data_IF_326198759287
#
_entry.id   IF_326198759287
#
_cell.length_a   1.000
_cell.length_b   1.000
_cell.length_c   1.000
_cell.angle_alpha   90.00
_cell.angle_beta   90.00
_cell.angle_gamma   90.00
#
_symmetry.space_group_name_H-M   'P 1'
#
loop_
_entity.id
_entity.type
_entity.pdbx_description
1 polymer ?
#
# COMPACT_ATOMS: atom_id res chain seq x y z
N UNK A 1 20.34 24.63 -51.54
CA UNK A 1 20.25 23.64 -50.71
C UNK A 1 20.70 24.05 -49.71
N UNK A 2 22.14 24.88 -48.93
CA UNK A 2 22.44 24.57 -47.67
C UNK A 2 22.07 25.56 -46.91
N UNK A 3 21.45 26.76 -47.17
CA UNK A 3 20.57 27.74 -46.48
C UNK A 3 19.28 26.91 -45.28
N UNK A 4 18.34 26.17 -46.35
CA UNK A 4 17.36 25.22 -45.61
C UNK A 4 18.37 24.52 -44.84
N UNK A 5 19.09 23.43 -44.67
CA UNK A 5 19.95 22.78 -43.62
C UNK A 5 20.18 23.42 -42.13
N UNK A 6 20.42 25.00 -42.41
CA UNK A 6 21.15 25.27 -41.51
C UNK A 6 19.65 26.36 -40.78
N UNK A 7 18.28 26.41 -40.89
CA UNK A 7 17.41 27.20 -40.65
C UNK A 7 16.96 25.45 -39.83
N UNK A 8 16.95 24.35 -39.99
CA UNK A 8 16.62 22.99 -39.18
C UNK A 8 17.39 22.68 -38.40
N UNK A 9 18.86 22.78 -38.66
CA UNK A 9 19.43 22.70 -37.36
C UNK A 9 19.35 24.04 -36.10
N UNK A 10 19.14 25.24 -36.45
CA UNK A 10 18.75 26.41 -35.65
C UNK A 10 17.55 25.72 -35.00
N UNK A 11 16.18 25.36 -35.64
CA UNK A 11 14.69 24.93 -35.03
C UNK A 11 15.37 23.66 -33.83
N UNK A 12 16.33 22.74 -34.40
CA UNK A 12 16.72 21.45 -33.76
C UNK A 12 17.66 21.96 -32.18
N UNK A 13 18.13 23.23 -32.29
CA UNK A 13 18.88 23.74 -31.16
C UNK A 13 18.11 24.46 -30.46
N UNK A 14 16.90 25.16 -30.76
CA UNK A 14 16.13 25.41 -29.85
C UNK A 14 15.10 24.43 -29.29
N UNK A 15 14.72 23.17 -29.69
CA UNK A 15 14.31 22.81 -29.35
C UNK A 15 14.77 21.72 -28.08
N UNK A 16 16.28 21.99 -27.85
CA UNK A 16 17.20 21.36 -26.92
C UNK A 16 17.26 22.19 -25.51
N UNK A 17 16.27 22.71 -25.01
CA UNK A 17 15.63 22.12 -24.37
C UNK A 17 15.60 22.06 -23.09
N UNK A 18 14.83 23.45 -22.40
CA UNK A 18 14.99 24.21 -21.01
C UNK A 18 14.16 23.08 -20.21
N UNK A 19 15.10 22.25 -19.68
CA UNK A 19 14.57 21.81 -18.05
C UNK A 19 14.00 22.27 -16.76
N UNK A 20 12.54 22.65 -17.31
CA UNK A 20 12.23 23.20 -16.43
C UNK A 20 11.26 22.15 -15.41
N UNK A 21 11.50 22.54 -13.69
CA UNK A 21 11.19 21.46 -12.59
C UNK A 21 9.36 21.21 -12.71
N UNK A 22 8.87 20.42 -12.78
CA UNK A 22 7.46 19.76 -12.81
C UNK A 22 6.67 20.72 -11.51
N UNK A 23 5.67 21.45 -11.43
CA UNK A 23 5.23 21.83 -10.45
C UNK A 23 4.26 21.11 -9.17
N UNK A 24 3.55 19.76 -10.25
CA UNK A 24 3.10 18.77 -8.97
C UNK A 24 3.60 17.35 -9.55
N UNK A 25 5.12 17.36 -9.33
CA UNK A 25 5.61 16.01 -9.06
C UNK A 25 4.95 14.84 -8.51
N UNK A 26 4.08 15.13 -7.13
CA UNK A 26 3.47 14.04 -6.75
C UNK A 26 2.33 13.18 -7.68
N UNK A 27 1.70 13.76 -8.61
CA UNK A 27 0.92 13.09 -9.24
C UNK A 27 1.48 11.81 -10.02
N UNK A 28 2.78 12.09 -10.33
CA UNK A 28 3.33 10.93 -11.36
C UNK A 28 3.82 10.03 -10.01
N UNK A 29 3.84 10.32 -8.77
CA UNK A 29 4.21 9.07 -8.09
C UNK A 29 3.17 7.69 -7.67
N UNK A 30 3.02 6.88 -7.94
CA UNK A 30 2.22 5.94 -7.54
C UNK A 30 2.14 5.58 -6.18
N UNK A 31 3.04 5.89 -5.34
CA UNK A 31 2.31 5.49 -4.17
C UNK A 31 1.37 6.25 -3.63
N UNK A 32 2.02 7.61 -3.90
CA UNK A 32 0.70 9.04 -3.76
C UNK A 32 -0.85 8.49 -4.42
N UNK A 33 -0.47 7.84 -5.39
CA UNK A 33 -1.72 7.55 -6.27
C UNK A 33 -2.89 6.62 -5.17
N UNK A 34 -2.03 5.70 -4.70
CA UNK A 34 -2.58 4.74 -4.60
C UNK A 34 -3.16 4.73 -3.02
N UNK A 35 -2.67 5.66 -2.44
CA UNK A 35 -2.86 6.29 -0.72
C UNK A 35 -4.24 7.12 -1.12
N UNK A 36 -4.36 7.63 -2.11
CA UNK A 36 -5.62 9.23 -2.52
C UNK A 36 -6.56 7.71 -3.07
N UNK A 37 -5.79 6.58 -3.38
CA UNK A 37 -7.41 6.01 -3.89
C UNK A 37 -7.73 5.16 -2.68
N UNK A 38 -7.33 5.08 -1.89
CA UNK A 38 -7.87 4.31 -0.49
C UNK A 38 -8.05 5.11 0.43
N UNK A 39 -7.81 6.39 -0.07
CA UNK A 39 -8.66 7.51 0.76
C UNK A 39 -10.21 7.82 0.46
N UNK A 40 -9.77 7.96 -1.09
CA UNK A 40 -11.44 8.38 -1.79
C UNK A 40 -12.37 6.74 -1.45
N UNK A 41 -11.76 5.78 -1.36
CA UNK A 41 -13.02 4.21 -0.70
C UNK A 41 -13.21 4.07 0.26
N UNK A 42 -12.27 4.74 1.33
CA UNK A 42 -13.04 4.91 3.01
C UNK A 42 -13.73 5.99 2.67
N UNK A 43 -13.42 6.99 2.22
CA UNK A 43 -14.86 8.28 2.38
C UNK A 43 -16.05 7.53 1.69
N UNK A 44 -15.93 6.87 0.59
CA UNK A 44 -17.33 6.53 0.23
C UNK A 44 -17.80 5.57 1.16
N UNK A 45 -17.00 4.49 1.41
CA UNK A 45 -17.16 3.91 2.63
C UNK A 45 -18.18 3.95 4.24
N UNK A 46 -17.64 5.20 4.57
CA UNK A 46 -18.23 5.93 5.45
C UNK A 46 -19.52 6.53 4.87
N UNK A 47 -19.06 6.93 3.93
CA UNK A 47 -20.62 7.73 3.67
C UNK A 47 -22.07 6.85 3.25
N UNK A 48 -21.40 5.74 2.89
CA UNK A 48 -22.57 4.05 2.45
C UNK A 48 -23.24 3.77 4.02
N UNK A 49 -21.80 3.71 5.48
CA UNK A 49 -22.52 3.43 6.54
C UNK A 49 -23.01 4.32 7.11
N UNK A 50 -22.90 5.51 6.87
CA UNK A 50 -23.64 6.81 8.03
C UNK A 50 -25.29 6.62 6.86
N UNK A 51 -25.49 6.09 5.79
CA UNK A 51 -26.62 6.21 4.97
C UNK A 51 -27.49 4.76 5.54
N UNK A 52 -26.50 3.49 5.32
CA UNK A 52 -27.02 2.46 6.67
C UNK A 52 -27.11 2.63 7.68
N UNK A 53 -26.67 3.71 8.87
CA UNK A 53 -27.13 3.98 9.76
C UNK A 53 -28.80 4.18 10.12
N UNK A 54 -28.69 5.81 9.61
CA UNK A 54 -29.85 6.45 9.56
C UNK A 54 -31.02 5.19 8.52
N UNK A 55 -30.90 4.43 7.94
CA UNK A 55 -31.71 3.82 7.67
C UNK A 55 -32.25 2.26 8.96
N UNK A 56 -31.36 2.09 9.42
CA UNK A 56 -31.33 1.56 10.39
C UNK A 56 -32.08 2.07 11.57
N UNK A 57 -32.05 3.16 11.81
CA UNK A 57 -32.78 3.50 12.53
C UNK A 57 -33.96 4.28 12.60
N UNK A 58 -34.67 4.70 11.13
CA UNK A 58 -36.07 4.74 10.79
C UNK A 58 -36.48 3.31 11.11
N UNK A 59 -36.01 1.93 10.52
CA UNK A 59 -36.80 0.77 10.80
C UNK A 59 -36.76 0.26 12.10
N UNK A 60 -35.89 1.01 13.08
CA UNK A 60 -36.02 0.30 14.13
C UNK A 60 -37.28 1.33 15.45
N UNK A 61 -37.86 2.17 14.95
CA UNK A 61 -38.71 3.22 15.03
C UNK A 61 -40.32 2.42 14.54
N UNK A 62 -39.79 1.52 13.53
CA UNK A 62 -41.32 1.38 12.66
C UNK A 62 -41.44 -0.33 13.53
N UNK A 63 -40.77 -1.00 14.45
CA UNK A 63 -40.92 -1.92 15.47
C UNK A 63 -41.12 -1.97 16.70
N UNK A 64 -42.34 -2.39 16.99
CA UNK A 64 -42.82 -3.02 18.09
C UNK A 64 -42.16 -2.21 19.02
N UNK A 65 -42.69 -1.75 20.46
CA UNK A 65 -41.51 -1.89 21.51
C UNK A 65 -41.55 -2.83 22.41
N UNK A 66 -40.57 -3.24 23.24
CA UNK A 66 -40.19 -4.15 23.81
C UNK A 66 -39.73 -5.96 23.52
N UNK A 67 -40.06 -5.51 21.95
CA UNK A 67 -39.50 -6.80 20.86
C UNK A 67 -38.44 -7.65 20.72
N UNK A 68 -38.15 -8.59 20.52
CA UNK A 68 -36.56 -9.13 20.06
C UNK A 68 -35.91 -8.56 18.95
N UNK A 69 -36.74 -8.39 18.15
CA UNK A 69 -36.34 -7.82 16.86
C UNK A 69 -35.72 -6.60 17.13
N UNK A 70 -36.46 -5.54 17.81
CA UNK A 70 -35.74 -4.42 18.84
C UNK A 70 -34.58 -4.37 19.02
N UNK A 71 -34.19 -5.35 19.99
CA UNK A 71 -33.10 -5.88 20.57
C UNK A 71 -32.03 -6.06 19.80
N UNK A 72 -32.15 -6.60 18.62
CA UNK A 72 -31.67 -7.06 17.84
C UNK A 72 -30.92 -5.92 16.42
N UNK A 73 -32.23 -4.47 16.68
CA UNK A 73 -31.79 -3.46 15.83
C UNK A 73 -30.92 -2.53 16.22
N UNK A 74 -31.02 -2.52 17.42
CA UNK A 74 -30.22 -2.13 18.75
C UNK A 74 -28.79 -2.00 18.57
N UNK A 75 -28.49 -3.84 18.60
CA UNK A 75 -27.06 -4.06 18.61
C UNK A 75 -26.84 -3.58 17.21
N UNK A 76 -27.45 -3.86 16.20
CA UNK A 76 -26.84 -3.50 14.58
C UNK A 76 -26.58 -1.98 14.41
N UNK A 77 -27.34 -1.12 15.02
CA UNK A 77 -27.06 0.59 15.08
C UNK A 77 -26.09 0.12 15.81
N UNK A 78 -25.62 -0.48 16.92
CA UNK A 78 -24.23 -0.06 18.18
C UNK A 78 -22.99 -0.55 17.00
N UNK A 79 -23.32 -1.40 15.86
CA UNK A 79 -22.22 -2.18 16.04
C UNK A 79 -21.91 -0.94 14.00
N UNK A 80 -23.22 -0.65 13.23
CA UNK A 80 -22.69 0.57 12.78
C UNK A 80 -22.25 1.91 13.07
N UNK A 81 -22.76 1.84 14.26
CA UNK A 81 -21.93 3.27 14.82
C UNK A 81 -20.67 2.49 15.40
N UNK A 82 -19.92 1.48 16.07
CA UNK A 82 -18.77 0.88 15.83
C UNK A 82 -17.65 1.08 14.60
N UNK A 83 -18.22 0.35 13.37
CA UNK A 83 -17.78 0.86 12.02
C UNK A 83 -17.40 1.97 11.70
N UNK A 84 -18.60 3.07 11.81
CA UNK A 84 -18.21 4.38 11.51
C UNK A 84 -17.15 4.95 12.36
N UNK A 85 -16.87 4.45 13.64
CA UNK A 85 -15.83 4.87 14.43
C UNK A 85 -14.21 4.86 13.84
N UNK A 86 -14.84 3.27 13.34
CA UNK A 86 -13.16 2.82 12.41
C UNK A 86 -13.07 3.32 11.67
N UNK A 87 -14.22 3.44 10.55
CA UNK A 87 -13.72 3.83 8.91
C UNK A 87 -13.05 5.45 8.95
N UNK A 88 -13.93 6.17 10.34
CA UNK A 88 -13.10 7.63 10.36
C UNK A 88 -11.70 7.61 10.66
N UNK A 89 -11.06 6.80 11.76
CA UNK A 89 -10.03 6.28 11.90
C UNK A 89 -9.17 6.11 10.70
N UNK A 90 -9.35 4.94 10.02
CA UNK A 90 -8.69 5.05 9.05
C UNK A 90 -8.78 6.25 7.85
N UNK A 91 -9.76 7.19 7.74
CA UNK A 91 -9.93 8.05 6.91
C UNK A 91 -9.12 9.19 7.07
N UNK A 92 -8.61 8.95 8.60
CA UNK A 92 -7.67 10.34 9.36
C UNK A 92 -6.38 9.54 9.14
N UNK A 93 -6.39 8.43 9.02
CA UNK A 93 -4.79 7.89 8.87
C UNK A 93 -4.34 8.17 7.13
N UNK A 94 -5.13 7.95 6.41
CA UNK A 94 -4.93 7.71 5.32
C UNK A 94 -4.25 9.53 4.70
N UNK A 95 -5.65 10.53 5.07
CA UNK A 95 -5.35 11.61 5.16
C UNK A 95 -3.83 12.02 5.74
N UNK A 96 -3.42 11.37 6.57
CA UNK A 96 -2.15 12.16 7.10
C UNK A 96 -0.72 11.38 5.94
N UNK A 97 -1.31 10.36 5.88
CA UNK A 97 -0.16 9.45 5.29
C UNK A 97 0.19 10.08 3.95
N UNK A 98 -1.17 10.54 3.09
CA UNK A 98 -1.08 11.06 1.83
C UNK A 98 -0.22 12.37 1.78
N UNK A 99 -0.78 13.32 2.26
CA UNK A 99 -0.27 14.24 2.82
C UNK A 99 1.47 14.21 3.41
N UNK A 100 1.79 13.27 3.85
CA UNK A 100 3.25 12.86 4.28
C UNK A 100 3.90 13.19 2.90
N UNK A 101 2.93 11.69 2.00
CA UNK A 101 3.80 11.52 1.33
C UNK A 101 3.67 12.35 -0.14
N UNK A 102 2.77 13.25 0.00
CA UNK A 102 2.76 14.77 -0.68
C UNK A 102 4.39 15.33 -0.60
N UNK A 103 4.44 15.11 0.45
CA UNK A 103 5.49 16.46 0.78
C UNK A 103 7.25 15.70 0.57
N UNK A 104 6.84 14.00 1.06
CA UNK A 104 8.10 13.33 0.33
C UNK A 104 8.63 13.05 -1.45
N UNK A 105 7.57 12.80 -2.18
CA UNK A 105 7.64 12.80 -3.84
C UNK A 105 8.48 14.48 -3.75
N UNK A 106 7.42 15.58 -3.43
CA UNK A 106 8.11 16.61 -3.65
C UNK A 106 9.59 16.87 -3.40
N UNK A 107 9.87 16.72 -2.36
CA UNK A 107 11.72 16.69 -1.93
C UNK A 107 12.44 15.78 -2.87
N UNK A 108 11.92 14.27 -2.42
CA UNK A 108 12.63 13.39 -3.69
C UNK A 108 12.41 13.62 -4.88
N UNK A 109 11.81 14.24 -5.52
CA UNK A 109 11.65 14.62 -7.11
C UNK A 109 12.94 15.80 -7.22
N UNK A 110 12.75 16.80 -6.47
CA UNK A 110 14.29 17.67 -6.33
C UNK A 110 15.20 17.54 -6.24
N UNK A 111 15.33 15.94 -5.30
CA UNK A 111 16.78 15.73 -5.42
C UNK A 111 17.02 14.97 -6.57
N UNK A 112 16.12 14.17 -7.14
CA UNK A 112 16.68 13.35 -8.44
C UNK A 112 16.59 14.08 -9.81
N UNK A 113 15.56 15.32 -10.04
CA UNK A 113 15.77 16.22 -10.55
C UNK A 113 17.32 17.27 -10.71
N UNK A 114 17.75 17.11 -9.72
CA UNK A 114 19.42 17.93 -9.49
C UNK A 114 20.11 17.12 -10.07
N UNK A 115 19.92 15.88 -9.68
CA UNK A 115 21.01 15.36 -9.56
C UNK A 115 20.66 14.14 -10.73
N UNK A 116 20.21 14.70 -11.86
CA UNK A 116 19.45 14.31 -13.10
C UNK A 116 19.19 12.82 -13.32
N UNK A 117 18.82 12.31 -11.82
CA UNK A 117 18.27 11.33 -11.96
C UNK A 117 16.72 10.48 -12.51
N UNK A 118 16.39 8.92 -12.63
CA UNK A 118 15.14 8.93 -12.69
C UNK A 118 14.42 8.97 -11.46
N UNK A 119 12.86 9.45 -11.36
CA UNK A 119 12.06 9.41 -10.59
C UNK A 119 10.81 9.21 -10.89
N UNK A 120 9.66 8.60 -11.05
CA UNK A 120 10.09 7.43 -9.09
C UNK A 120 10.88 6.87 -9.24
N UNK A 121 11.38 5.78 -7.86
CA UNK A 121 11.96 4.67 -7.97
C UNK A 121 11.47 3.68 -7.50
N UNK A 122 11.47 3.19 -9.08
CA UNK A 122 10.90 1.61 -9.06
C UNK A 122 10.75 0.15 -7.99
N UNK A 123 12.32 0.40 -7.41
CA UNK A 123 12.51 -0.60 -6.09
C UNK A 123 11.45 0.05 -4.57
N UNK A 124 11.27 1.31 -4.89
CA UNK A 124 10.59 1.73 -3.64
C UNK A 124 9.09 1.35 -3.49
N UNK A 125 8.65 1.59 -5.12
CA UNK A 125 7.45 0.96 -5.04
C UNK A 125 6.90 -0.81 -4.77
N UNK A 126 7.74 -1.59 -5.53
CA UNK A 126 8.26 -2.84 -5.33
C UNK A 126 7.74 -3.23 -3.87
N UNK A 127 8.81 -2.45 -3.15
CA UNK A 127 8.81 -2.36 -1.57
C UNK A 127 7.64 -2.19 -0.77
N UNK A 128 6.60 -1.35 -1.24
CA UNK A 128 5.46 -0.73 -0.78
C UNK A 128 4.07 -1.54 -1.38
N UNK A 129 4.28 -2.06 -2.42
CA UNK A 129 3.55 -3.19 -2.63
C UNK A 129 3.53 -4.44 -1.64
N UNK A 130 4.88 -5.02 -1.50
CA UNK A 130 5.09 -5.86 -0.82
C UNK A 130 4.23 -5.77 0.43
N UNK A 131 5.12 -4.51 1.34
CA UNK A 131 4.28 -4.10 2.72
C UNK A 131 2.62 -4.07 2.41
N UNK A 132 2.29 -2.77 1.71
CA UNK A 132 0.90 -3.59 1.33
C UNK A 132 0.22 -4.58 1.55
N UNK A 133 0.80 -5.47 0.94
CA UNK A 133 0.07 -7.37 0.81
C UNK A 133 0.17 -7.65 2.32
N UNK A 134 1.13 -7.89 3.16
CA UNK A 134 1.83 -7.99 4.33
C UNK A 134 0.41 -7.43 5.29
N UNK A 135 0.22 -6.20 5.40
CA UNK A 135 -1.23 -5.67 5.85
C UNK A 135 -2.39 -6.07 5.31
N UNK A 136 -2.73 -6.90 4.76
CA UNK A 136 -4.04 -6.84 3.97
C UNK A 136 -4.10 -8.68 4.01
N UNK A 137 -3.01 -9.40 4.34
CA UNK A 137 -2.91 -10.74 4.47
C UNK A 137 -3.52 -11.08 5.72
N UNK A 138 -4.21 -12.05 5.30
CA UNK A 138 -5.25 -12.45 7.21
C UNK A 138 -4.19 -13.18 8.16
N UNK A 139 -4.36 -12.47 9.24
CA UNK A 139 -3.55 -13.38 10.26
C UNK A 139 -3.82 -14.12 11.15
N UNK A 140 -4.51 -14.96 10.26
CA UNK A 140 -4.77 -16.48 11.02
C UNK A 140 -3.65 -17.47 11.23
N UNK A 141 -3.23 -17.23 12.55
CA UNK A 141 -2.05 -17.90 12.93
C UNK A 141 -2.96 -19.44 13.40
N UNK A 142 -3.78 -20.30 12.80
CA UNK A 142 -4.03 -21.30 13.08
C UNK A 142 -3.61 -21.83 11.68
N UNK A 143 -3.56 -21.07 11.03
CA UNK A 143 -3.10 -21.96 9.73
C UNK A 143 -1.18 -21.86 9.69
N UNK A 144 -0.97 -23.59 9.60
CA UNK A 144 0.26 -23.98 9.74
C UNK A 144 1.31 -22.88 8.44
N UNK A 145 1.90 -21.79 8.54
CA UNK A 145 2.65 -21.56 7.42
C UNK A 145 3.18 -22.34 6.81
N UNK A 146 2.65 -22.59 5.27
CA UNK A 146 3.35 -23.84 4.40
C UNK A 146 5.29 -23.28 4.68
N UNK A 147 6.04 -24.54 5.00
CA UNK A 147 7.52 -24.40 5.46
C UNK A 147 8.04 -23.75 4.03
N UNK A 148 8.49 -22.68 4.08
CA UNK A 148 9.37 -22.19 2.72
C UNK A 148 10.01 -23.21 2.05
N UNK A 149 10.29 -24.35 2.50
CA UNK A 149 10.89 -25.35 1.64
C UNK A 149 10.14 -26.28 0.59
N UNK A 150 8.99 -25.74 0.42
CA UNK A 150 8.40 -26.44 -1.07
C UNK A 150 8.83 -25.62 -2.06
N UNK A 151 8.74 -24.46 -2.31
CA UNK A 151 8.88 -23.76 -3.55
C UNK A 151 10.73 -23.09 -3.61
N UNK A 152 11.45 -23.30 -2.55
CA UNK A 152 12.75 -22.49 -2.33
C UNK A 152 13.60 -23.26 -3.04
N UNK A 153 13.80 -23.27 -4.68
CA UNK A 153 15.10 -24.29 -5.04
C UNK A 153 16.25 -24.71 -4.22
N UNK A 154 16.80 -23.63 -4.01
CA UNK A 154 18.29 -24.03 -2.88
C UNK A 154 18.05 -24.62 -1.59
N UNK A 155 16.65 -25.24 -1.23
CA UNK A 155 16.48 -25.89 -0.07
C UNK A 155 16.48 -27.37 0.25
N UNK A 156 17.30 -27.82 -1.01
CA UNK A 156 17.61 -29.10 -1.14
C UNK A 156 19.59 -29.29 -0.64
N UNK A 157 19.52 -28.28 -1.06
CA UNK A 157 21.23 -27.91 -0.45
C UNK A 157 21.49 -27.28 0.75
N UNK A 158 20.70 -26.55 1.20
CA UNK A 158 20.77 -26.38 3.02
C UNK A 158 20.10 -27.38 3.47
N UNK A 159 19.20 -28.56 3.00
CA UNK A 159 19.35 -29.55 3.96
C UNK A 159 20.37 -30.80 3.99
N UNK A 160 20.93 -30.77 3.01
CA UNK A 160 22.59 -31.41 2.72
C UNK A 160 23.41 -30.87 3.47
N UNK A 161 23.87 -29.48 3.88
CA UNK A 161 24.70 -28.94 4.28
C UNK A 161 24.34 -29.20 5.94
N UNK A 162 23.37 -29.14 6.30
CA UNK A 162 22.94 -29.40 7.97
C UNK A 162 22.91 -30.67 8.06
N UNK A 163 22.75 -32.21 7.39
CA UNK A 163 23.06 -33.19 7.41
C UNK A 163 24.27 -33.27 7.88
N UNK A 164 25.21 -32.67 6.53
CA UNK A 164 26.69 -32.72 7.22
C UNK A 164 27.53 -32.04 7.69
N UNK A 165 27.03 -31.29 8.84
CA UNK A 165 27.28 -30.56 10.19
C UNK A 165 26.98 -31.52 10.93
N UNK A 166 26.02 -32.37 11.15
CA UNK A 166 25.54 -32.91 12.15
C UNK A 166 26.57 -34.50 11.72
N UNK A 167 26.95 -34.85 10.90
CA UNK A 167 27.56 -35.85 10.70
C UNK A 167 29.32 -35.53 11.73
N UNK A 168 29.68 -34.12 11.10
CA UNK A 168 30.97 -33.77 11.56
C UNK A 168 30.72 -33.58 12.95
N UNK A 169 30.18 -33.35 13.96
CA UNK A 169 29.57 -32.92 15.05
C UNK A 169 29.67 -34.22 15.97
N UNK A 170 29.20 -35.31 14.90
CA UNK A 170 28.95 -36.19 15.87
C UNK A 170 30.73 -37.49 15.42
N UNK A 171 31.30 -37.30 14.65
CA UNK A 171 32.74 -37.48 14.42
C UNK A 171 33.64 -37.24 15.09
N UNK A 172 33.38 -36.12 15.95
CA UNK A 172 34.42 -34.78 16.54
C UNK A 172 34.71 -35.77 18.54
N UNK A 173 33.03 -36.37 18.56
CA UNK A 173 32.84 -36.98 19.87
C UNK A 173 33.01 -38.06 20.06
N UNK A 174 34.09 -39.14 19.19
CA UNK A 174 34.06 -40.18 19.25
C UNK A 174 35.57 -40.37 19.33
N UNK A 175 36.60 -39.30 19.49
CA UNK A 175 37.48 -39.30 19.66
C UNK A 175 38.55 -38.51 20.76
N UNK A 176 37.80 -38.72 21.70
CA UNK A 176 37.61 -38.67 23.34
C UNK A 176 37.60 -40.07 24.01
#
# INVERSE_FOLDING_TARGET
MFKIKLILLIVFLTLMGCKKELPNPENLDPIYKDLLSEKKQIEKLLKDEYSNLENLKLEKDKIKPRSLERKISIKEIRKSKEQIAELKQKLKYFEIRTERRRVEARKSYKIAFKNEKEWPDKKEYEIYLVNKRLRNAPMNWNYRVPKLHANNPNFKDLSKLAVKEKEKGKNKGKEE
#
